data_IF_817239262071
#
_entry.id   IF_817239262071
#
_cell.length_a   1.000
_cell.length_b   1.000
_cell.length_c   1.000
_cell.angle_alpha   90.00
_cell.angle_beta   90.00
_cell.angle_gamma   90.00
#
_symmetry.space_group_name_H-M   'P 1'
#
loop_
_entity.id
_entity.type
_entity.pdbx_description
1 polymer ?
#
# COMPACT_ATOMS: atom_id res chain seq x y z
N UNK A 1 23.34 18.61 -12.63
CA UNK A 1 22.04 18.53 -11.93
C UNK A 1 22.61 17.69 -10.83
N UNK A 2 22.39 17.77 -9.61
CA UNK A 2 22.61 17.20 -8.65
C UNK A 2 21.36 15.78 -8.19
N UNK A 3 22.01 15.10 -7.78
CA UNK A 3 21.34 13.38 -7.63
C UNK A 3 19.84 14.10 -6.58
N UNK A 4 20.05 14.92 -5.83
CA UNK A 4 18.97 15.42 -4.58
C UNK A 4 18.10 16.06 -5.53
N UNK A 5 18.63 17.16 -6.44
CA UNK A 5 17.87 17.62 -7.61
C UNK A 5 16.62 16.46 -8.14
N UNK A 6 17.26 15.62 -8.50
CA UNK A 6 16.55 14.54 -9.47
C UNK A 6 15.43 14.11 -8.31
N UNK A 7 15.99 13.71 -6.98
CA UNK A 7 15.08 12.97 -6.21
C UNK A 7 14.51 14.12 -5.66
N UNK A 8 14.57 15.48 -5.75
CA UNK A 8 13.10 16.15 -4.91
C UNK A 8 12.18 16.33 -6.17
N UNK A 9 12.92 16.40 -7.53
CA UNK A 9 11.64 16.66 -8.40
C UNK A 9 11.02 15.13 -8.72
N UNK A 10 11.58 13.87 -8.42
CA UNK A 10 10.97 12.23 -8.08
C UNK A 10 9.65 12.77 -7.58
N UNK A 11 9.70 13.10 -6.36
CA UNK A 11 9.39 13.13 -4.69
C UNK A 11 7.91 14.26 -5.29
N UNK A 12 8.23 15.47 -5.73
CA UNK A 12 7.23 16.34 -6.27
C UNK A 12 6.55 15.50 -7.08
N UNK A 13 7.08 15.04 -8.29
CA UNK A 13 5.65 14.00 -8.97
C UNK A 13 5.09 12.93 -8.29
N UNK A 14 5.58 12.35 -7.72
CA UNK A 14 5.16 11.13 -6.68
C UNK A 14 3.95 12.08 -6.03
N UNK A 15 4.28 13.02 -5.02
CA UNK A 15 2.93 13.90 -4.53
C UNK A 15 1.92 14.62 -5.03
N UNK A 16 2.13 14.77 -6.75
CA UNK A 16 0.98 15.56 -7.19
C UNK A 16 0.31 13.98 -7.96
N UNK A 17 0.75 13.07 -8.48
CA UNK A 17 0.32 11.88 -8.80
C UNK A 17 -0.81 10.94 -7.61
N UNK A 18 -0.27 11.32 -6.63
CA UNK A 18 -1.20 11.03 -5.10
C UNK A 18 -2.62 11.79 -5.22
N UNK A 19 -2.00 12.57 -5.35
CA UNK A 19 -2.91 13.92 -4.97
C UNK A 19 -4.18 13.59 -5.74
N UNK A 20 -3.93 13.47 -7.32
CA UNK A 20 -4.69 13.63 -8.71
C UNK A 20 -5.65 11.98 -8.60
N UNK A 21 -4.64 11.05 -7.90
CA UNK A 21 -5.54 9.72 -7.21
C UNK A 21 -6.42 10.03 -5.73
N UNK A 22 -6.50 10.90 -5.67
CA UNK A 22 -7.25 11.28 -4.02
C UNK A 22 -6.70 10.53 -2.86
N UNK A 23 -5.26 10.03 -2.89
CA UNK A 23 -4.62 9.79 -1.92
C UNK A 23 -4.24 10.50 -1.11
N UNK A 24 -4.42 11.78 -1.03
CA UNK A 24 -3.84 12.98 -0.38
C UNK A 24 -4.66 13.06 1.00
N UNK A 25 -5.71 12.44 1.23
CA UNK A 25 -6.32 12.06 2.60
C UNK A 25 -5.09 11.18 3.67
N UNK A 26 -4.53 10.08 2.82
CA UNK A 26 -3.88 8.92 3.64
C UNK A 26 -2.37 9.51 4.18
N UNK A 27 -2.02 9.32 4.56
CA UNK A 27 -0.77 9.79 5.79
C UNK A 27 0.17 8.85 4.64
N UNK A 28 1.39 9.07 4.97
CA UNK A 28 2.99 8.42 4.77
C UNK A 28 2.48 7.32 4.70
N UNK A 29 2.77 6.59 5.95
CA UNK A 29 2.42 5.07 6.27
C UNK A 29 1.55 4.68 6.10
N UNK A 30 0.08 4.99 5.51
CA UNK A 30 -0.91 4.53 5.04
C UNK A 30 -0.77 3.64 3.39
N UNK A 31 -0.10 5.24 2.73
CA UNK A 31 0.49 5.03 1.57
C UNK A 31 1.59 3.98 1.16
N UNK A 32 2.17 4.04 2.24
CA UNK A 32 3.55 3.24 1.73
C UNK A 32 3.19 1.65 2.12
N UNK A 33 1.93 1.17 2.88
CA UNK A 33 1.31 0.31 3.07
C UNK A 33 0.40 -0.20 1.78
N UNK A 34 -0.50 0.76 1.32
CA UNK A 34 -1.45 0.65 0.02
C UNK A 34 -0.29 0.06 -1.15
N UNK A 35 0.75 1.29 -1.32
CA UNK A 35 2.09 0.21 -2.27
C UNK A 35 2.38 -1.04 -1.97
N UNK A 36 2.86 -1.34 -0.72
CA UNK A 36 3.40 -2.95 -0.63
C UNK A 36 2.27 -3.88 -1.24
N UNK A 37 1.28 -3.70 -1.06
CA UNK A 37 0.53 -4.14 -0.83
C UNK A 37 0.14 -4.42 -2.44
N UNK A 38 0.17 -3.61 -3.66
CA UNK A 38 0.04 -3.28 -5.09
C UNK A 38 1.20 -4.42 -5.02
N UNK A 39 2.73 -3.80 -4.51
CA UNK A 39 3.96 -4.43 -5.20
C UNK A 39 3.56 -6.04 -5.11
N UNK A 40 2.82 -6.37 -4.04
CA UNK A 40 2.76 -8.33 -3.39
C UNK A 40 2.14 -8.88 -4.54
N UNK A 41 0.93 -8.22 -4.91
CA UNK A 41 -0.37 -8.61 -5.61
C UNK A 41 0.73 -8.86 -6.79
N UNK A 42 1.35 -7.91 -7.75
CA UNK A 42 2.25 -8.14 -9.03
C UNK A 42 2.81 -9.10 -8.88
N UNK A 43 3.10 -10.17 -7.67
CA UNK A 43 3.81 -10.69 -7.48
C UNK A 43 3.07 -12.21 -7.41
N UNK A 44 1.83 -11.98 -7.28
CA UNK A 44 1.13 -13.43 -7.40
C UNK A 44 0.34 -13.56 -8.56
N UNK A 45 0.58 -14.63 -9.26
CA UNK A 45 -0.33 -14.93 -11.02
C UNK A 45 -1.57 -15.58 -10.45
N UNK A 46 -2.32 -15.13 -10.52
CA UNK A 46 -4.00 -15.13 -10.59
C UNK A 46 -4.99 -15.32 -9.51
N UNK A 47 -4.72 -15.13 -8.45
CA UNK A 47 -5.81 -14.88 -7.63
C UNK A 47 -5.85 -13.49 -6.75
N UNK A 48 -4.98 -12.69 -7.38
CA UNK A 48 -5.28 -10.95 -6.62
C UNK A 48 -5.13 -11.44 -4.59
N UNK A 49 -5.04 -12.19 -4.05
CA UNK A 49 -5.12 -12.33 -2.74
C UNK A 49 -3.39 -12.18 -2.22
N UNK A 50 -3.26 -11.72 -1.03
CA UNK A 50 -2.20 -10.86 -0.98
C UNK A 50 -1.97 -11.10 0.64
N UNK A 51 -0.83 -11.83 1.38
CA UNK A 51 -1.00 -11.91 2.74
C UNK A 51 -0.18 -10.49 3.58
N UNK A 52 -0.35 -10.13 4.45
CA UNK A 52 0.50 -9.36 5.57
C UNK A 52 1.63 -9.81 5.82
N UNK A 53 2.00 -10.90 5.81
CA UNK A 53 3.68 -10.97 5.51
C UNK A 53 4.57 -11.21 3.96
N UNK A 54 3.48 -11.47 3.51
CA UNK A 54 4.26 -10.54 1.92
C UNK A 54 4.18 -9.20 1.85
N UNK A 55 3.34 -8.37 2.39
CA UNK A 55 3.41 -7.34 2.38
C UNK A 55 4.79 -6.38 3.10
N UNK A 56 5.08 -7.03 4.26
CA UNK A 56 5.70 -7.00 5.37
C UNK A 56 7.08 -7.53 4.67
N UNK A 57 7.47 -8.05 4.10
CA UNK A 57 8.55 -8.55 3.49
C UNK A 57 9.32 -6.71 2.16
N UNK A 58 8.45 -6.23 1.82
CA UNK A 58 8.20 -5.06 1.16
C UNK A 58 9.35 -3.86 1.80
N UNK A 59 10.43 -3.67 1.06
CA UNK A 59 11.48 -2.29 1.38
C UNK A 59 10.59 -0.91 2.55
N UNK A 60 9.86 -0.79 1.83
CA UNK A 60 8.77 0.34 2.66
C UNK A 60 8.19 0.02 3.92
N UNK A 61 8.12 -1.18 4.36
CA UNK A 61 7.19 -1.51 4.87
C UNK A 61 8.41 -2.62 6.11
N UNK A 62 9.32 -3.02 5.95
CA UNK A 62 10.48 -4.17 6.57
C UNK A 62 10.77 -3.09 7.94
N UNK A 63 10.61 -1.76 7.90
CA UNK A 63 11.38 -1.33 8.69
C UNK A 63 10.08 -0.64 10.31
N UNK A 64 9.06 -0.70 9.35
CA UNK A 64 7.96 -0.28 10.09
C UNK A 64 7.53 -0.67 11.45
N UNK A 65 7.24 -0.52 12.30
CA UNK A 65 6.93 -0.72 13.86
C UNK A 65 5.62 -1.36 13.58
N UNK A 66 5.36 -2.95 14.22
CA UNK A 66 4.19 -3.71 13.96
C UNK A 66 2.68 -2.85 14.36
N UNK A 67 2.75 -1.74 15.23
CA UNK A 67 1.72 -1.11 15.80
C UNK A 67 1.41 -0.55 14.97
N UNK A 68 1.85 0.40 14.04
CA UNK A 68 1.93 1.01 13.10
C UNK A 68 1.46 0.70 11.66
N UNK A 69 1.41 -0.82 11.49
CA UNK A 69 1.23 -1.49 10.00
C UNK A 69 -0.20 -2.01 10.60
N UNK A 70 -0.28 -2.30 11.58
CA UNK A 70 -1.80 -3.09 12.07
C UNK A 70 -3.09 -1.26 11.96
N UNK A 71 -2.43 -0.05 12.38
CA UNK A 71 -2.84 1.06 12.35
C UNK A 71 -3.89 1.52 10.95
N UNK A 72 -2.34 1.54 10.17
CA UNK A 72 -2.40 1.69 8.83
C UNK A 72 -3.22 0.76 7.96
N UNK A 73 -2.95 -0.60 8.17
CA UNK A 73 -3.95 -1.39 7.79
C UNK A 73 -5.44 -1.44 8.29
N UNK A 74 -5.81 -1.15 9.13
CA UNK A 74 -6.90 -1.44 9.78
C UNK A 74 -7.85 0.25 9.34
N UNK A 75 -6.70 1.19 8.96
CA UNK A 75 -7.62 2.44 8.25
C UNK A 75 -7.77 2.26 6.70
N UNK A 76 -7.21 1.23 5.88
CA UNK A 76 -6.86 1.07 4.49
C UNK A 76 -8.39 0.23 4.42
N UNK A 77 -8.91 -0.64 5.31
CA UNK A 77 -9.98 -1.90 5.41
C UNK A 77 -11.16 -1.00 5.79
N UNK A 78 -10.92 0.04 6.58
CA UNK A 78 -11.98 0.61 6.94
C UNK A 78 -12.47 1.68 5.97
N UNK A 79 -11.63 2.18 4.77
CA UNK A 79 -12.02 2.99 3.34
C UNK A 79 -11.66 2.57 2.46
N UNK A 80 -11.96 1.01 2.08
CA UNK A 80 -11.94 0.31 1.30
C UNK A 80 -11.20 -0.13 0.38
N UNK A 81 -9.80 0.63 0.20
CA UNK A 81 -8.54 0.29 -0.39
C UNK A 81 -8.20 -0.69 -0.49
N UNK A 82 -8.13 -1.53 0.84
CA UNK A 82 -7.85 -3.27 0.84
C UNK A 82 -9.25 -4.26 1.60
N UNK A 83 -9.41 -5.33 1.02
CA UNK A 83 -10.52 -5.98 1.63
C UNK A 83 -9.97 -7.59 2.14
N UNK A 84 -10.47 -8.13 2.87
CA UNK A 84 -10.77 -9.37 3.13
C UNK A 84 -10.53 -10.64 2.48
N UNK A 85 -10.07 -11.20 1.74
CA UNK A 85 -10.38 -12.07 0.48
C UNK A 85 -11.25 -12.83 1.48
N UNK A 86 -12.24 -13.33 0.70
CA UNK A 86 -13.40 -14.39 0.96
C UNK A 86 -13.06 -15.56 1.10
N UNK A 87 -13.84 -16.31 1.95
CA UNK A 87 -13.33 -18.16 2.40
C UNK A 87 -12.14 -18.00 2.93
N UNK A 88 -11.25 -17.44 2.66
CA UNK A 88 -10.13 -17.59 3.56
C UNK A 88 -9.24 -17.19 4.55
N UNK A 89 -9.34 -18.12 5.79
CA UNK A 89 -9.00 -17.99 7.56
C UNK A 89 -7.62 -17.15 7.16
N UNK A 90 -7.99 -16.12 8.29
CA UNK A 90 -7.54 -14.86 8.87
C UNK A 90 -5.93 -14.47 8.39
N UNK A 91 -5.89 -13.02 7.67
CA UNK A 91 -4.49 -12.61 7.14
C UNK A 91 -4.42 -12.69 5.50
N UNK A 92 -5.55 -13.20 4.93
CA UNK A 92 -5.70 -12.76 3.67
C UNK A 92 -6.33 -11.76 3.10
N UNK A 93 -6.07 -10.81 2.23
CA UNK A 93 -6.61 -9.75 1.85
C UNK A 93 -6.91 -9.85 0.28
N UNK A 94 -7.72 -8.61 -0.31
CA UNK A 94 -7.62 -8.52 -1.55
C UNK A 94 -7.32 -7.27 -2.10
N UNK A 95 -7.58 -6.54 -3.28
CA UNK A 95 -7.56 -5.35 -3.70
C UNK A 95 -8.76 -5.45 -4.21
N UNK A 96 -9.20 -4.36 -4.29
CA UNK A 96 -10.90 -4.13 -5.01
C UNK A 96 -10.49 -3.46 -6.42
N UNK A 97 -11.25 -4.44 -7.11
CA UNK A 97 -11.06 -4.23 -8.90
C UNK A 97 -11.65 -2.49 -9.25
N UNK A 98 -12.26 -1.98 -8.69
CA UNK A 98 -12.26 -0.62 -8.53
C UNK A 98 -12.15 0.05 -7.13
N UNK A 99 -11.37 0.84 -7.21
CA UNK A 99 -11.39 2.54 -6.01
C UNK A 99 -11.84 3.42 -6.71
N UNK A 100 -13.65 3.53 -6.35
CA UNK A 100 -14.30 4.83 -7.13
C UNK A 100 -13.62 5.88 -6.45
#
# INVERSE_FOLDING_TARGET
MSPLTGLAKLRSALWQMEKDMGLDDLSRNERDVLYAFHSAASQTEGSGIVTSDAVRRDRAISEMKHATFHRSLKRLLDMGYIELAPDCKTKQYRLPDHVE
#
